data_IF_016451183422
#
_entry.id   IF_016451183422
#
_cell.length_a   1.000
_cell.length_b   1.000
_cell.length_c   1.000
_cell.angle_alpha   90.00
_cell.angle_beta   90.00
_cell.angle_gamma   90.00
#
_symmetry.space_group_name_H-M   'P 1'
#
loop_
_entity.id
_entity.type
_entity.pdbx_description
1 polymer ?
#
# COMPACT_ATOMS: atom_id res chain seq x y z
N UNK A 1 8.93 25.48 27.08
CA UNK A 1 9.19 24.66 26.66
C UNK A 1 7.51 23.90 26.20
N UNK A 2 7.39 23.80 24.72
CA UNK A 2 6.11 22.68 24.62
C UNK A 2 6.26 21.72 23.91
N UNK A 3 5.93 20.74 24.30
CA UNK A 3 5.98 19.56 24.25
C UNK A 3 5.60 18.99 23.24
N UNK A 4 6.70 18.28 22.19
CA UNK A 4 6.19 17.68 20.81
C UNK A 4 5.49 16.76 20.72
N UNK A 5 5.16 16.87 19.93
CA UNK A 5 3.43 16.07 19.29
C UNK A 5 4.09 14.44 18.72
N UNK A 6 3.56 13.33 18.94
CA UNK A 6 3.77 12.39 17.81
C UNK A 6 4.38 12.37 16.92
N UNK A 7 3.19 13.47 15.77
CA UNK A 7 3.07 13.67 14.60
C UNK A 7 4.57 14.40 14.15
N UNK A 8 4.71 15.53 15.18
CA UNK A 8 6.09 16.33 14.65
C UNK A 8 6.96 15.33 14.86
N UNK A 9 7.51 14.31 16.16
CA UNK A 9 8.72 13.47 15.78
C UNK A 9 8.70 12.74 15.26
N UNK A 10 7.24 12.31 14.25
CA UNK A 10 7.35 11.09 13.14
C UNK A 10 8.41 12.14 12.00
N UNK A 11 7.66 13.54 11.91
CA UNK A 11 8.07 14.11 10.66
C UNK A 11 9.56 14.47 10.80
N UNK A 12 10.14 14.89 11.94
CA UNK A 12 11.38 14.83 12.02
C UNK A 12 12.22 13.67 11.55
N UNK A 13 11.55 12.57 12.35
CA UNK A 13 12.63 11.62 11.26
C UNK A 13 12.26 11.22 10.05
N UNK A 14 11.86 11.66 9.66
CA UNK A 14 11.64 11.30 8.15
C UNK A 14 12.01 12.14 7.39
N UNK A 15 12.05 13.52 7.97
CA UNK A 15 12.57 14.53 7.23
C UNK A 15 14.35 14.59 6.66
N UNK A 16 15.06 13.07 7.70
CA UNK A 16 16.17 13.00 7.44
C UNK A 16 16.22 11.81 6.52
N UNK A 17 15.31 11.84 6.01
CA UNK A 17 15.78 10.58 4.77
C UNK A 17 15.11 10.63 3.44
N UNK A 18 15.33 10.26 2.37
CA UNK A 18 14.80 10.79 1.41
C UNK A 18 14.06 10.17 0.96
N UNK A 19 12.30 10.38 0.89
CA UNK A 19 10.92 9.74 0.70
C UNK A 19 10.50 9.31 -0.26
N UNK A 20 10.41 7.92 -0.72
CA UNK A 20 10.15 7.77 -2.18
C UNK A 20 8.70 6.87 -1.87
N UNK A 21 7.74 7.22 -2.52
CA UNK A 21 6.20 6.49 -2.54
C UNK A 21 6.26 6.05 -4.32
N UNK A 22 5.96 4.76 -4.00
CA UNK A 22 5.92 4.38 -5.64
C UNK A 22 4.29 3.80 -5.78
N UNK A 23 3.76 5.15 -5.90
CA UNK A 23 2.15 4.76 -6.22
C UNK A 23 2.01 5.74 -6.95
N UNK A 24 1.31 5.34 -7.62
CA UNK A 24 0.15 6.54 -8.89
C UNK A 24 -0.98 6.49 -8.24
N UNK A 25 -1.89 6.36 -7.17
CA UNK A 25 -2.71 6.53 -6.68
C UNK A 25 -2.82 7.96 -5.96
N UNK A 26 -3.53 8.57 -6.27
CA UNK A 26 -3.77 9.78 -6.06
C UNK A 26 -4.34 9.90 -4.62
N UNK A 27 -5.02 9.26 -4.12
CA UNK A 27 -5.56 8.74 -2.62
C UNK A 27 -4.49 8.97 -1.53
N UNK A 28 -2.99 8.00 -1.95
CA UNK A 28 -1.90 7.79 -1.38
C UNK A 28 -1.34 9.23 -1.36
N UNK A 29 -1.10 9.20 -2.44
CA UNK A 29 0.03 10.50 -2.60
C UNK A 29 -0.83 11.25 -1.39
N UNK A 30 -2.06 11.77 -1.43
CA UNK A 30 -2.60 13.04 -0.78
C UNK A 30 -2.36 12.37 1.00
N UNK A 31 -2.35 11.16 1.54
CA UNK A 31 -2.42 10.76 2.30
C UNK A 31 -1.40 11.18 2.85
N UNK A 32 -0.21 10.95 2.25
CA UNK A 32 1.54 11.30 2.28
C UNK A 32 1.60 12.48 2.51
N UNK A 33 0.85 13.49 1.90
CA UNK A 33 1.16 15.06 2.09
C UNK A 33 0.76 15.40 2.95
N UNK A 34 0.00 15.01 3.86
CA UNK A 34 -1.38 15.36 5.38
C UNK A 34 0.41 15.17 5.86
N UNK A 35 1.05 14.26 6.08
CA UNK A 35 2.41 14.35 6.82
C UNK A 35 3.32 15.79 6.87
N UNK A 36 3.03 17.00 6.10
CA UNK A 36 3.92 17.59 5.45
C UNK A 36 5.39 17.66 5.46
N UNK A 37 6.00 16.27 4.92
CA UNK A 37 7.43 16.02 4.62
C UNK A 37 7.32 15.70 2.97
N UNK A 38 8.19 16.00 2.61
CA UNK A 38 8.70 15.62 0.78
C UNK A 38 8.92 14.92 0.87
N UNK A 39 8.66 14.30 -0.42
CA UNK A 39 8.39 13.14 -0.83
C UNK A 39 8.44 13.34 -2.49
N UNK A 40 9.23 11.72 -3.06
CA UNK A 40 9.03 11.75 -4.65
C UNK A 40 8.25 11.04 -4.95
N UNK A 41 7.70 11.14 -5.97
CA UNK A 41 6.92 10.08 -6.54
C UNK A 41 7.68 8.79 -7.16
N UNK A 42 7.89 7.48 -7.48
CA UNK A 42 8.69 6.84 -8.84
C UNK A 42 7.85 5.84 -8.60
N UNK A 43 6.71 5.40 -9.98
CA UNK A 43 6.48 4.40 -10.31
C UNK A 43 6.89 3.31 -11.44
N UNK A 44 7.27 2.24 -11.02
CA UNK A 44 7.52 0.90 -12.04
C UNK A 44 6.25 0.13 -11.97
N UNK A 45 6.52 -0.01 -13.08
CA UNK A 45 5.01 -1.08 -13.37
C UNK A 45 5.60 -3.00 -13.31
N UNK A 46 4.69 -3.52 -12.74
CA UNK A 46 5.09 -5.17 -11.34
C UNK A 46 3.96 -5.81 -12.45
N UNK A 47 4.25 -6.57 -12.72
CA UNK A 47 3.19 -8.29 -13.03
C UNK A 47 2.90 -8.13 -11.32
N UNK A 48 1.55 -7.97 -11.22
CA UNK A 48 0.92 -8.58 -9.69
C UNK A 48 0.43 -9.94 -10.16
N UNK A 49 1.36 -10.92 -9.79
CA UNK A 49 0.97 -12.06 -9.65
C UNK A 49 1.20 -12.63 -8.08
N UNK A 50 1.12 -13.32 -7.64
CA UNK A 50 0.61 -13.98 -6.86
C UNK A 50 0.59 -15.43 -6.21
N UNK A 51 1.38 -16.34 -5.36
CA UNK A 51 0.93 -18.12 -5.80
C UNK A 51 -0.20 -17.85 -4.95
N UNK A 52 -1.35 -19.16 -5.50
CA UNK A 52 -2.93 -19.28 -5.40
C UNK A 52 -3.00 -19.44 -4.10
N UNK A 53 -2.03 -20.15 -3.19
CA UNK A 53 -2.23 -20.74 -1.92
C UNK A 53 -2.16 -19.44 -1.02
N UNK A 54 -1.83 -17.91 -1.19
CA UNK A 54 -2.09 -17.40 -0.31
C UNK A 54 -3.48 -16.35 -0.12
N UNK A 55 -3.82 -16.08 1.34
CA UNK A 55 -5.14 -15.43 1.17
C UNK A 55 -5.34 -14.06 1.90
N UNK A 56 -6.50 -13.57 1.89
CA UNK A 56 -6.28 -12.43 2.70
C UNK A 56 -5.32 -11.32 2.43
N UNK A 57 -4.47 -10.81 3.76
CA UNK A 57 -3.61 -9.93 4.05
C UNK A 57 -2.47 -10.68 3.45
N UNK A 58 -1.98 -11.91 3.08
CA UNK A 58 -0.61 -12.41 2.64
C UNK A 58 -0.70 -11.92 1.57
N UNK A 59 -2.08 -12.23 0.38
CA UNK A 59 -1.54 -11.37 -0.73
C UNK A 59 -1.17 -9.84 -0.89
N UNK A 60 -1.50 -8.76 0.11
CA UNK A 60 -1.53 -7.82 0.08
C UNK A 60 -0.45 -7.22 0.28
N UNK A 61 0.29 -8.05 1.52
CA UNK A 61 1.77 -8.01 1.57
C UNK A 61 2.54 -8.19 0.65
N UNK A 62 2.36 -10.03 0.57
CA UNK A 62 3.12 -10.17 -0.56
C UNK A 62 3.28 -9.50 -2.28
N UNK A 63 2.25 -8.65 -2.58
CA UNK A 63 2.25 -7.57 -3.70
C UNK A 63 2.90 -6.17 -3.18
N UNK A 64 2.72 -5.96 -2.34
CA UNK A 64 3.70 -4.64 -1.40
C UNK A 64 5.06 -5.07 -1.37
N UNK A 65 5.08 -5.87 -0.89
CA UNK A 65 7.02 -6.46 -1.12
C UNK A 65 7.89 -6.44 -2.37
N UNK A 66 6.73 -7.49 -3.52
CA UNK A 66 7.12 -7.43 -4.53
C UNK A 66 7.32 -5.99 -5.51
N UNK A 67 6.33 -4.87 -5.24
CA UNK A 67 6.45 -3.63 -5.57
C UNK A 67 7.78 -3.04 -5.04
N UNK A 68 8.18 -3.38 -3.87
CA UNK A 68 9.34 -2.73 -3.05
C UNK A 68 10.53 -3.20 -4.02
N UNK A 69 10.87 -4.63 -3.96
CA UNK A 69 12.07 -5.12 -4.36
C UNK A 69 11.98 -4.44 -5.76
N UNK A 70 11.39 -4.33 -6.23
CA UNK A 70 11.67 -3.63 -8.22
C UNK A 70 12.47 -2.30 -7.87
N UNK A 71 12.19 -1.68 -6.62
CA UNK A 71 13.48 -0.94 -6.27
C UNK A 71 14.71 -0.94 -5.41
N UNK A 72 14.96 -2.46 -5.11
CA UNK A 72 16.23 -2.48 -4.22
C UNK A 72 17.38 -2.19 -4.95
N UNK A 73 17.99 -2.49 -6.10
CA UNK A 73 18.75 -1.95 -6.79
C UNK A 73 19.28 -0.26 -6.54
N UNK A 74 18.07 0.14 -6.72
CA UNK A 74 18.01 1.66 -7.02
C UNK A 74 18.44 2.58 -5.52
N UNK A 75 18.05 1.79 -4.69
CA UNK A 75 17.82 2.59 -3.35
C UNK A 75 19.32 2.96 -2.34
N UNK A 76 19.82 4.37 -2.36
CA UNK A 76 20.77 4.52 -1.77
C UNK A 76 20.54 4.56 0.03
N UNK A 77 21.59 4.49 0.70
CA UNK A 77 21.98 4.75 2.26
C UNK A 77 20.93 5.56 3.02
N UNK A 78 20.09 6.74 2.25
CA UNK A 78 19.46 7.35 2.89
C UNK A 78 17.67 7.20 2.22
N UNK A 79 17.39 6.23 1.54
CA UNK A 79 16.18 6.32 1.00
C UNK A 79 15.21 5.54 1.50
N UNK A 80 14.15 5.99 1.85
CA UNK A 80 12.92 5.39 2.46
C UNK A 80 11.97 5.18 1.49
N UNK A 81 11.32 3.81 0.93
CA UNK A 81 10.61 3.45 -0.13
C UNK A 81 9.26 2.83 1.11
N UNK A 82 8.16 3.72 -0.05
CA UNK A 82 6.89 3.06 0.99
C UNK A 82 6.00 2.64 -0.47
N UNK A 83 5.83 1.11 -0.51
CA UNK A 83 4.74 0.66 -1.19
C UNK A 83 3.68 0.06 -0.69
N UNK A 84 2.60 0.14 -1.72
CA UNK A 84 1.28 -0.46 -0.85
C UNK A 84 0.58 -1.42 -1.85
N UNK A 85 -0.48 -2.30 -1.20
CA UNK A 85 -1.04 -2.92 -2.20
C UNK A 85 -2.57 -2.58 -1.34
N UNK A 86 -3.88 -2.76 -2.07
CA UNK A 86 -5.13 -2.96 -1.67
C UNK A 86 -5.88 -4.00 -2.28
N UNK A 87 -6.03 -5.09 -1.88
CA UNK A 87 -7.18 -5.91 -2.31
C UNK A 87 -8.88 -6.11 -1.03
N UNK A 88 -9.72 -6.40 -2.37
CA UNK A 88 -11.10 -6.87 -1.63
C UNK A 88 -10.91 -8.05 -1.36
N UNK A 89 -10.97 -8.56 0.04
CA UNK A 89 -11.42 -9.72 -0.14
C UNK A 89 -12.89 -9.92 0.39
N UNK A 90 -13.68 -10.96 -0.31
CA UNK A 90 -14.97 -11.15 -0.10
C UNK A 90 -15.39 -13.15 -0.82
N UNK A 91 -15.99 -13.50 0.70
CA UNK A 91 -15.79 -15.12 0.10
C UNK A 91 -14.85 -15.70 0.01
N UNK A 92 -13.56 -15.85 0.53
CA UNK A 92 -12.45 -16.52 0.41
C UNK A 92 -11.75 -15.93 -0.82
N UNK A 93 -11.95 -14.76 -1.80
CA UNK A 93 -11.78 -14.53 -2.97
C UNK A 93 -10.81 -13.42 -3.04
N UNK A 94 -10.10 -12.78 -3.46
CA UNK A 94 -9.74 -11.90 -4.20
C UNK A 94 -10.43 -10.72 -5.13
N UNK A 95 -11.34 -9.87 -5.16
CA UNK A 95 -12.20 -9.28 -6.35
C UNK A 95 -10.78 -8.42 -7.07
N UNK A 96 -10.55 -8.73 -8.55
CA UNK A 96 -9.83 -8.06 -9.18
C UNK A 96 -10.54 -6.19 -9.52
N UNK A 97 -9.87 -5.93 -10.59
CA UNK A 97 -10.98 -4.81 -11.26
C UNK A 97 -11.50 -5.50 -12.35
N UNK A 98 -13.06 -4.93 -12.27
CA UNK A 98 -13.75 -5.09 -13.46
C UNK A 98 -13.13 -5.29 -15.01
N UNK A 99 -13.49 -5.74 -15.66
CA UNK A 99 -13.21 -5.55 -16.99
C UNK A 99 -13.88 -5.24 -18.01
N UNK A 100 -14.91 -4.44 -17.48
CA UNK A 100 -16.27 -3.95 -18.44
C UNK A 100 -16.97 -3.26 -17.60
N UNK A 101 -18.44 -2.69 -18.00
CA UNK A 101 -19.52 -1.93 -17.40
C UNK A 101 -20.08 -3.07 -16.52
N UNK A 102 -20.36 -4.28 -17.47
CA UNK A 102 -21.24 -5.45 -17.27
C UNK A 102 -20.56 -5.74 -15.80
N UNK A 103 -19.86 -6.32 -16.19
CA UNK A 103 -18.53 -6.95 -14.87
C UNK A 103 -18.65 -6.02 -13.52
N UNK A 104 -18.16 -4.74 -13.62
CA UNK A 104 -18.65 -3.64 -12.51
C UNK A 104 -19.52 -3.69 -11.98
N UNK A 105 -20.98 -3.80 -12.76
CA UNK A 105 -22.32 -4.23 -11.73
C UNK A 105 -22.54 -5.14 -11.50
N UNK A 106 -22.23 -6.08 -12.16
CA UNK A 106 -22.15 -7.87 -11.29
C UNK A 106 -21.29 -7.83 -10.40
N UNK A 107 -20.28 -7.33 -10.11
CA UNK A 107 -19.39 -6.59 -8.78
C UNK A 107 -20.04 -6.41 -7.88
N UNK A 108 -20.64 -5.19 -8.10
CA UNK A 108 -21.62 -4.23 -7.06
C UNK A 108 -22.27 -4.97 -6.40
N UNK A 109 -23.51 -5.96 -7.18
CA UNK A 109 -24.40 -6.59 -6.83
C UNK A 109 -24.21 -7.42 -6.02
N UNK A 110 -22.89 -8.02 -6.34
CA UNK A 110 -22.37 -9.10 -5.18
C UNK A 110 -22.39 -8.96 -3.89
N UNK A 111 -21.67 -7.62 -3.97
CA UNK A 111 -20.75 -6.85 -2.79
C UNK A 111 -21.67 -5.94 -1.62
N UNK A 112 -22.94 -5.87 -2.49
CA UNK A 112 -23.86 -4.93 -1.78
C UNK A 112 -24.88 -5.49 -0.58
N UNK A 113 -25.25 -6.66 -0.77
CA UNK A 113 -25.65 -7.94 0.16
C UNK A 113 -24.92 -8.56 0.75
N UNK A 114 -23.98 -8.31 1.37
CA UNK A 114 -23.13 -9.07 1.79
C UNK A 114 -21.45 -7.80 2.25
N UNK A 115 -20.88 -9.22 3.80
CA UNK A 115 -19.82 -8.19 4.03
C UNK A 115 -18.48 -8.64 3.32
N UNK A 116 -17.71 -7.69 3.19
CA UNK A 116 -16.74 -7.98 2.54
C UNK A 116 -15.62 -7.46 3.25
N UNK A 117 -14.31 -7.59 3.29
CA UNK A 117 -12.86 -6.70 3.45
C UNK A 117 -11.84 -6.21 2.94
N UNK A 118 -11.81 -5.03 3.09
CA UNK A 118 -11.04 -4.21 2.41
C UNK A 118 -9.09 -4.42 3.13
N UNK A 119 -8.94 -5.26 2.76
CA UNK A 119 -7.75 -5.09 3.43
C UNK A 119 -5.95 -4.60 2.74
N UNK A 120 -5.43 -3.61 3.33
CA UNK A 120 -4.39 -2.61 2.93
C UNK A 120 -3.07 -2.88 3.52
N UNK A 121 -1.92 -3.05 2.79
CA UNK A 121 -0.68 -3.60 3.14
C UNK A 121 0.38 -2.80 2.37
N UNK A 122 1.41 -1.95 3.82
CA UNK A 122 1.84 -1.05 3.59
C UNK A 122 3.79 -1.34 4.05
N UNK A 123 4.35 -1.40 2.79
CA UNK A 123 5.80 -1.86 3.09
C UNK A 123 6.84 -0.78 3.26
N UNK A 124 7.97 -0.59 3.88
CA UNK A 124 9.02 0.27 4.40
C UNK A 124 9.88 -0.47 3.77
N UNK A 125 10.58 -0.09 2.87
CA UNK A 125 12.29 -0.28 2.32
C UNK A 125 13.49 0.54 2.49
N UNK A 126 14.11 -0.07 3.19
CA UNK A 126 15.62 0.66 3.08
C UNK A 126 16.55 0.07 2.83
N UNK A 127 17.88 0.57 2.39
CA UNK A 127 19.13 -0.89 2.16
C UNK A 127 19.62 -1.46 3.19
N UNK A 128 18.68 -1.17 4.53
CA UNK A 128 19.26 -2.56 5.76
C UNK A 128 17.85 -3.46 5.76
N UNK A 129 17.10 -2.44 5.81
CA UNK A 129 15.51 -3.03 6.53
C UNK A 129 14.50 -3.08 5.48
N UNK A 130 13.32 -4.07 5.82
CA UNK A 130 12.01 -3.97 5.34
C UNK A 130 11.27 -4.18 6.06
N UNK A 131 10.01 -3.44 6.32
CA UNK A 131 9.25 -3.58 7.17
C UNK A 131 7.25 -4.25 6.47
N UNK A 132 6.61 -4.73 6.94
CA UNK A 132 5.41 -4.99 6.13
C UNK A 132 4.64 -4.60 7.40
N UNK A 133 3.45 -4.07 7.20
CA UNK A 133 2.15 -3.97 7.95
C UNK A 133 1.18 -4.18 7.16
N UNK A 134 -0.33 -4.25 7.71
CA UNK A 134 -1.45 -4.38 7.25
C UNK A 134 -2.57 -4.34 8.23
N UNK A 135 -3.52 -3.47 7.18
CA UNK A 135 -4.81 -3.28 8.27
C UNK A 135 -5.90 -3.61 7.25
N UNK A 136 -7.28 -4.01 7.79
CA UNK A 136 -8.02 -4.68 7.63
C UNK A 136 -9.17 -4.14 7.96
N UNK A 137 -10.28 -3.65 6.88
CA UNK A 137 -11.84 -2.99 7.50
C UNK A 137 -12.82 -3.63 6.86
N UNK A 138 -13.78 -3.95 7.84
CA UNK A 138 -14.69 -4.43 7.25
C UNK A 138 -15.95 -3.68 6.47
N UNK A 139 -16.32 -3.68 5.20
CA UNK A 139 -17.50 -3.18 4.67
C UNK A 139 -19.00 -3.90 4.69
N UNK A 140 -19.66 -3.22 5.10
CA UNK A 140 -21.49 -4.38 4.76
C UNK A 140 -21.91 -3.13 4.13
#
# INVERSE_FOLDING_TARGET
MKPITIKEMIKEQLNKRRLILASGSPRRQYLLKQLGVPFEICVKPVDEVYPQKLSGHEISDYLSILKANTFKENLKPNDLLITSDTIVWHRNTAIGKPNSLKHAIEMLQNLSNSTHKVITSVCLTSTEKQKTFNALTKVS
#
